data_IF_050537155144
#
_entry.id   IF_050537155144
#
_cell.length_a   1.000
_cell.length_b   1.000
_cell.length_c   1.000
_cell.angle_alpha   90.00
_cell.angle_beta   90.00
_cell.angle_gamma   90.00
#
_symmetry.space_group_name_H-M   'P 1'
#
loop_
_entity.id
_entity.type
_entity.pdbx_description
1 polymer ?
#
# COMPACT_ATOMS: atom_id res chain seq x y z
N UNK A 1 5.29 -22.88 -6.39
CA UNK A 1 4.15 -21.24 -7.44
C UNK A 1 4.38 -20.46 -7.78
N UNK A 2 5.13 -19.67 -8.71
CA UNK A 2 6.05 -18.04 -8.65
C UNK A 2 4.47 -17.96 -8.97
N UNK A 3 4.03 -17.14 -8.62
CA UNK A 3 3.11 -15.77 -8.70
C UNK A 3 4.12 -15.18 -9.92
N UNK A 4 3.90 -14.82 -10.71
CA UNK A 4 4.02 -13.32 -11.93
C UNK A 4 4.75 -12.23 -10.56
N UNK A 5 5.26 -11.73 -10.74
CA UNK A 5 6.11 -10.14 -9.79
C UNK A 5 5.03 -9.31 -9.83
N UNK A 6 4.61 -8.94 -8.48
CA UNK A 6 3.91 -7.59 -8.54
C UNK A 6 4.81 -6.81 -9.34
N UNK A 7 3.66 -5.76 -10.06
CA UNK A 7 3.73 -4.76 -10.31
C UNK A 7 3.12 -2.77 -9.51
N UNK A 8 3.85 -2.29 -9.83
CA UNK A 8 3.04 -0.46 -10.07
C UNK A 8 2.14 -0.53 -10.17
N UNK A 9 1.39 -1.36 -11.22
CA UNK A 9 0.12 -1.13 -11.32
C UNK A 9 -0.87 -2.20 -10.98
N UNK A 10 -0.30 -3.56 -9.78
CA UNK A 10 -1.23 -4.10 -8.78
C UNK A 10 -1.37 -3.26 -7.53
N UNK A 11 -0.82 -2.32 -7.25
CA UNK A 11 -1.10 -0.75 -6.47
C UNK A 11 -2.22 -0.04 -6.83
N UNK A 12 -2.93 -0.08 -5.94
CA UNK A 12 -4.34 0.52 -7.04
C UNK A 12 -5.37 1.38 -5.89
N UNK A 13 -6.04 2.24 -5.97
CA UNK A 13 -6.78 3.08 -5.19
C UNK A 13 -7.99 2.21 -4.87
N UNK A 14 -8.53 2.00 -3.90
CA UNK A 14 -9.55 1.41 -3.99
C UNK A 14 -10.41 2.30 -3.16
N UNK A 15 -11.90 2.77 -3.69
CA UNK A 15 -12.81 3.65 -3.03
C UNK A 15 -13.88 3.21 -1.73
N UNK A 16 -13.32 3.02 -0.48
CA UNK A 16 -14.44 2.11 0.22
C UNK A 16 -15.95 3.28 0.45
N UNK A 17 -16.68 2.44 0.80
CA UNK A 17 -17.99 2.70 1.22
C UNK A 17 -18.14 3.73 2.45
N UNK A 18 -18.86 4.97 1.40
CA UNK A 18 -19.05 6.16 2.28
C UNK A 18 -20.18 6.24 2.88
N UNK A 19 -20.75 5.77 3.70
CA UNK A 19 -22.41 5.77 4.68
C UNK A 19 -22.41 7.40 4.84
N UNK A 20 -23.38 8.17 4.14
CA UNK A 20 -23.19 9.45 4.77
C UNK A 20 -24.73 9.56 5.61
N UNK A 21 -24.63 10.34 6.66
CA UNK A 21 -25.90 11.12 7.16
C UNK A 21 -26.03 12.23 7.91
N UNK A 22 -26.88 12.39 8.78
CA UNK A 22 -27.16 14.06 9.41
C UNK A 22 -25.81 13.85 10.39
N UNK A 23 -25.85 13.18 11.07
CA UNK A 23 -24.52 12.73 12.01
C UNK A 23 -23.11 12.51 11.58
N UNK A 24 -22.74 12.43 10.35
CA UNK A 24 -21.69 12.66 9.57
C UNK A 24 -21.62 11.58 8.59
N UNK A 25 -20.12 11.05 8.64
CA UNK A 25 -19.63 10.12 7.34
C UNK A 25 -19.04 8.87 8.22
N UNK A 26 -19.18 7.75 7.72
CA UNK A 26 -19.03 6.51 8.45
C UNK A 26 -18.09 6.00 7.04
N UNK A 27 -17.05 5.42 7.52
CA UNK A 27 -15.96 4.56 6.54
C UNK A 27 -15.80 3.25 7.15
N UNK A 28 -15.78 2.19 6.91
CA UNK A 28 -15.23 0.94 7.59
C UNK A 28 -14.54 0.09 6.48
N UNK A 29 -13.60 -0.43 6.82
CA UNK A 29 -12.74 -1.47 6.03
C UNK A 29 -13.00 -3.30 6.73
N UNK A 30 -13.29 -4.16 5.53
CA UNK A 30 -13.20 -5.52 6.37
C UNK A 30 -12.24 -6.21 5.43
N UNK A 31 -11.30 -6.88 6.27
CA UNK A 31 -10.13 -7.94 5.35
C UNK A 31 -10.65 -9.23 4.54
N UNK A 32 -10.73 -9.48 3.58
CA UNK A 32 -11.13 -10.39 2.83
C UNK A 32 -12.48 -9.91 1.90
N UNK A 33 -12.67 -9.00 2.26
CA UNK A 33 -14.12 -8.09 1.51
C UNK A 33 -13.74 -6.59 0.92
N UNK A 34 -13.45 -5.46 1.48
CA UNK A 34 -13.10 -4.21 0.83
C UNK A 34 -11.54 -4.39 0.20
N UNK A 35 -10.87 -5.09 0.41
CA UNK A 35 -9.63 -5.24 0.30
C UNK A 35 -8.67 -6.44 0.31
N UNK A 36 -8.07 -7.33 -0.70
CA UNK A 36 -7.48 -8.61 -1.03
C UNK A 36 -6.90 -9.37 0.39
N UNK A 37 -6.80 -8.85 1.63
CA UNK A 37 -6.36 -9.82 2.42
C UNK A 37 -6.97 -9.52 3.64
N UNK A 38 -6.47 -10.61 4.89
CA UNK A 38 -7.15 -10.43 6.22
C UNK A 38 -6.13 -9.08 6.95
N UNK A 39 -6.66 -8.56 7.52
CA UNK A 39 -6.05 -7.24 8.45
C UNK A 39 -5.12 -7.94 10.03
N UNK A 40 -3.85 -8.22 9.81
CA UNK A 40 -3.90 -8.75 10.86
C UNK A 40 -2.58 -7.94 11.67
N UNK A 41 -2.78 -6.54 11.14
CA UNK A 41 -2.11 -5.39 11.78
C UNK A 41 -2.49 -4.23 11.54
N UNK A 42 -2.66 -3.12 12.37
CA UNK A 42 -2.80 -1.74 11.88
C UNK A 42 -2.17 -1.03 12.96
N UNK A 43 -1.41 -0.38 11.86
CA UNK A 43 -0.80 1.55 12.91
C UNK A 43 -0.57 2.25 12.38
N UNK A 44 -0.36 3.46 12.66
CA UNK A 44 -1.03 5.25 12.44
C UNK A 44 0.49 5.91 12.28
N UNK A 45 0.36 6.79 11.40
CA UNK A 45 1.48 7.62 11.33
C UNK A 45 0.58 9.07 11.46
N UNK A 46 1.44 9.65 12.41
CA UNK A 46 0.90 10.93 12.87
C UNK A 46 1.98 11.77 13.29
N UNK A 47 1.67 13.27 13.81
CA UNK A 47 2.83 14.80 14.27
C UNK A 47 4.33 14.18 13.45
N UNK A 48 4.03 14.01 11.95
CA UNK A 48 4.86 14.28 11.09
C UNK A 48 5.20 15.75 10.86
N UNK A 49 6.58 15.93 10.73
CA UNK A 49 6.86 17.13 11.11
C UNK A 49 6.98 17.92 9.53
N UNK A 50 6.10 19.41 8.79
CA UNK A 50 6.09 19.68 7.32
C UNK A 50 7.53 19.71 6.64
N UNK A 51 7.68 18.81 5.37
CA UNK A 51 8.85 19.03 5.31
C UNK A 51 9.89 17.61 5.41
N UNK A 52 9.51 16.91 6.17
CA UNK A 52 10.14 15.22 6.57
C UNK A 52 9.73 14.12 6.08
N UNK A 53 10.90 13.71 5.28
CA UNK A 53 10.18 12.51 4.16
C UNK A 53 10.15 11.27 5.53
N UNK A 54 9.81 10.29 5.49
CA UNK A 54 9.67 9.07 5.99
C UNK A 54 10.87 7.87 4.97
N UNK A 55 12.16 7.47 5.90
CA UNK A 55 13.10 6.69 5.19
C UNK A 55 12.44 5.72 3.77
N UNK A 56 12.61 5.48 3.10
CA UNK A 56 11.90 4.57 1.59
C UNK A 56 12.29 2.99 2.27
N UNK A 57 11.02 2.39 1.90
CA UNK A 57 11.45 0.90 2.10
C UNK A 57 10.52 0.12 1.39
N UNK A 58 10.78 -1.29 0.93
CA UNK A 58 9.87 -1.98 0.76
C UNK A 58 9.90 -3.75 1.03
N UNK A 59 8.41 -4.11 1.07
CA UNK A 59 8.79 -5.92 1.32
C UNK A 59 8.42 -6.44 0.61
N UNK A 60 9.11 -7.91 1.51
CA UNK A 60 9.28 -9.32 0.41
C UNK A 60 7.72 -9.65 0.31
N UNK A 61 6.86 -9.64 1.07
CA UNK A 61 5.48 -10.31 1.15
C UNK A 61 4.36 -9.45 1.39
N UNK A 62 4.71 -8.30 2.29
CA UNK A 62 3.44 -7.63 2.78
C UNK A 62 2.67 -7.22 2.30
N UNK A 63 1.10 -7.11 1.91
CA UNK A 63 0.38 -6.24 1.43
C UNK A 63 -0.22 -5.03 2.43
N UNK A 64 -0.22 -3.82 1.97
CA UNK A 64 -0.60 -2.95 3.03
C UNK A 64 -1.76 -2.07 2.39
N UNK A 65 -2.98 -1.48 3.04
CA UNK A 65 -3.63 -0.26 2.63
C UNK A 65 -3.52 0.48 3.36
N UNK A 66 -3.39 1.91 3.10
CA UNK A 66 -3.05 2.90 3.39
C UNK A 66 -4.45 4.06 3.02
N UNK A 67 -4.55 4.49 4.02
CA UNK A 67 -5.82 5.39 4.32
C UNK A 67 -5.38 7.22 4.83
N UNK A 68 -5.73 8.08 3.89
CA UNK A 68 -5.37 9.14 5.00
C UNK A 68 -7.03 9.67 5.70
N UNK A 69 -7.04 8.91 6.84
CA UNK A 69 -7.59 9.25 7.96
C UNK A 69 -8.51 10.44 8.37
N UNK A 70 -7.07 11.54 8.14
CA UNK A 70 -7.24 13.18 8.63
C UNK A 70 -5.88 13.60 7.54
N UNK A 71 -5.98 14.92 7.18
CA UNK A 71 -5.43 16.11 6.23
C UNK A 71 -4.77 15.00 4.93
N UNK A 72 -3.70 15.46 4.29
CA UNK A 72 -3.13 14.52 3.15
C UNK A 72 -1.69 14.01 2.88
N UNK A 73 -1.16 13.31 2.32
CA UNK A 73 -0.04 12.97 1.99
C UNK A 73 0.84 12.59 0.69
N UNK A 74 1.68 12.38 0.32
CA UNK A 74 1.84 11.87 -1.34
C UNK A 74 2.45 10.16 -0.90
N UNK A 75 2.44 9.65 -1.44
CA UNK A 75 2.74 8.07 -1.58
C UNK A 75 3.69 8.42 -2.96
N UNK A 76 4.76 7.96 -2.83
CA UNK A 76 5.97 7.81 -3.77
C UNK A 76 5.93 6.06 -4.14
N UNK A 77 5.68 5.25 -4.60
CA UNK A 77 5.73 4.20 -5.35
C UNK A 77 6.57 3.71 -6.51
N UNK A 78 7.47 2.58 -6.43
CA UNK A 78 8.27 2.44 -7.08
C UNK A 78 8.85 0.98 -6.79
N UNK A 79 8.22 0.40 -8.61
CA UNK A 79 8.74 -1.24 -8.68
C UNK A 79 9.80 -1.76 -8.99
N UNK A 80 11.30 -0.85 -9.05
CA UNK A 80 12.56 -1.01 -9.65
C UNK A 80 12.59 -0.57 -11.20
N UNK A 81 11.57 -0.36 -11.92
CA UNK A 81 11.30 -0.32 -13.65
C UNK A 81 10.41 0.88 -13.80
N UNK A 82 9.66 1.24 -12.96
CA UNK A 82 8.10 2.45 -12.97
C UNK A 82 8.52 3.13 -11.53
N UNK A 83 8.21 4.15 -11.69
CA UNK A 83 8.18 4.87 -10.80
C UNK A 83 5.94 6.07 -10.94
N UNK A 84 5.51 5.98 -9.62
CA UNK A 84 4.15 6.85 -9.65
C UNK A 84 4.60 7.22 -7.97
N UNK A 85 3.78 8.56 -8.24
CA UNK A 85 2.90 9.44 -6.95
C UNK A 85 1.86 9.67 -7.26
N UNK A 86 1.16 9.37 -6.04
CA UNK A 86 -0.28 8.97 -5.68
C UNK A 86 -0.77 10.22 -4.36
N UNK A 87 -1.65 10.97 -4.70
CA UNK A 87 -1.52 11.74 -3.46
C UNK A 87 -3.25 11.45 -3.24
N UNK A 88 -3.00 10.77 -1.25
CA UNK A 88 -4.04 10.34 -0.84
C UNK A 88 -4.51 11.69 0.18
N UNK A 89 -5.61 12.36 0.06
CA UNK A 89 -6.86 12.96 0.73
C UNK A 89 -8.05 13.06 0.86
N UNK A 90 -8.53 11.71 0.67
CA UNK A 90 -10.21 11.63 0.91
C UNK A 90 -9.72 10.46 2.12
N UNK A 91 -10.89 10.39 3.25
CA UNK A 91 -10.46 9.07 3.98
C UNK A 91 -11.33 8.13 3.63
N UNK A 92 -11.90 7.97 2.36
CA UNK A 92 -12.90 7.39 1.61
C UNK A 92 -11.98 6.37 0.28
N UNK A 93 -10.60 6.76 0.38
CA UNK A 93 -9.92 6.39 -0.79
C UNK A 93 -8.78 6.29 -0.42
N UNK A 94 -8.26 4.91 -0.37
CA UNK A 94 -7.19 4.48 0.05
C UNK A 94 -6.20 3.64 -0.85
N UNK A 95 -4.66 3.77 -0.55
CA UNK A 95 -3.99 2.90 -1.75
C UNK A 95 -3.47 1.38 -0.67
N UNK A 96 -3.86 0.50 -2.08
CA UNK A 96 -3.80 -1.42 -1.79
C UNK A 96 -1.88 -0.56 -2.59
N UNK A 97 -0.99 -1.09 -1.61
CA UNK A 97 0.63 -1.49 -1.76
C UNK A 97 0.56 -3.21 -1.83
N UNK A 98 1.12 -3.47 -2.71
CA UNK A 98 1.17 -5.33 -3.49
C UNK A 98 2.84 -4.93 -2.69
N UNK A 99 3.16 -6.53 -2.48
CA UNK A 99 4.55 -6.77 -1.57
C UNK A 99 5.50 -6.51 -3.13
N UNK A 100 6.73 -6.07 -3.24
CA UNK A 100 7.81 -6.04 -3.57
C UNK A 100 7.66 -4.42 -4.72
N UNK A 101 6.71 -3.32 -3.91
CA UNK A 101 7.27 -2.19 -4.22
C UNK A 101 7.80 -1.16 -3.03
N UNK A 102 8.82 -0.64 -3.71
CA UNK A 102 9.41 0.43 -2.68
C UNK A 102 8.30 1.51 -3.04
N UNK A 103 8.76 2.34 -1.39
CA UNK A 103 7.52 3.48 -1.47
C UNK A 103 8.70 4.21 0.10
N UNK A 104 7.87 5.88 -0.38
CA UNK A 104 8.43 6.55 0.30
C UNK A 104 6.94 7.34 0.81
N UNK A 105 6.95 8.00 1.76
CA UNK A 105 5.47 8.99 2.12
C UNK A 105 6.16 10.26 2.63
N UNK A 106 5.74 11.47 1.93
CA UNK A 106 5.50 12.68 3.02
C UNK A 106 4.72 14.04 1.91
N UNK A 107 5.10 14.25 2.37
CA UNK A 107 4.26 16.29 1.62
C UNK A 107 2.98 16.06 2.83
N UNK A 108 3.03 15.60 3.82
CA UNK A 108 1.83 15.72 4.66
C UNK A 108 1.18 17.14 5.48
N UNK A 109 0.53 17.61 5.27
CA UNK A 109 -0.38 18.41 5.95
C UNK A 109 -0.89 18.89 7.21
N UNK A 110 -0.70 19.90 7.29
CA UNK A 110 -0.96 19.84 9.11
C UNK A 110 -2.15 18.90 9.54
N UNK A 111 -1.80 18.04 10.57
CA UNK A 111 -2.78 17.23 11.43
C UNK A 111 -2.80 16.16 10.41
N UNK A 112 -1.96 15.71 9.46
CA UNK A 112 -2.17 14.58 8.78
C UNK A 112 -2.16 13.15 9.65
N UNK A 113 -3.00 12.32 9.19
CA UNK A 113 -2.90 10.99 10.06
C UNK A 113 -3.33 9.94 8.91
N UNK A 114 -2.36 9.20 8.64
CA UNK A 114 -1.96 8.27 7.96
C UNK A 114 -2.49 6.60 8.58
N UNK A 115 -3.17 5.78 8.09
CA UNK A 115 -3.48 4.57 8.44
C UNK A 115 -3.03 3.54 7.62
N UNK A 116 -2.61 3.03 7.94
CA UNK A 116 -2.09 1.27 7.43
C UNK A 116 -3.06 0.42 8.43
N UNK A 117 -3.52 -0.25 7.09
CA UNK A 117 -3.85 -1.91 7.17
C UNK A 117 -2.57 -2.95 6.76
N UNK A 118 -2.39 -3.97 7.27
CA UNK A 118 -1.22 -4.71 7.23
C UNK A 118 -1.69 -6.36 7.05
N UNK A 119 -1.11 -7.06 6.06
CA UNK A 119 -1.71 -8.91 5.99
C UNK A 119 -1.21 -9.28 6.90
N UNK A 120 0.14 -8.89 7.56
CA UNK A 120 0.98 -9.54 8.63
C UNK A 120 1.54 -9.03 10.16
N UNK A 121 1.90 -9.64 10.55
CA UNK A 121 2.61 -8.87 12.00
C UNK A 121 3.49 -8.39 11.62
N UNK A 122 4.42 -7.01 12.30
CA UNK A 122 5.49 -7.14 12.57
C UNK A 122 6.45 -7.99 12.22
N UNK A 123 7.44 -8.46 10.87
CA UNK A 123 8.42 -9.16 11.10
C UNK A 123 9.91 -7.94 10.68
N UNK A 124 10.79 -8.08 10.75
CA UNK A 124 12.03 -6.87 10.45
C UNK A 124 12.40 -7.75 8.87
N UNK A 125 12.68 -9.27 8.87
CA UNK A 125 12.67 -10.05 8.00
C UNK A 125 12.74 -9.91 6.46
N UNK A 126 11.06 -9.31 6.96
CA UNK A 126 10.51 -9.22 5.44
C UNK A 126 10.50 -7.35 4.60
N UNK A 127 11.32 -6.72 5.46
CA UNK A 127 12.08 -5.19 4.99
C UNK A 127 13.05 -5.21 3.78
N UNK A 128 12.78 -4.85 2.68
CA UNK A 128 13.79 -3.99 2.16
C UNK A 128 14.40 -2.11 2.64
N UNK A 129 15.27 -2.30 3.43
CA UNK A 129 15.70 -1.17 3.78
C UNK A 129 16.85 0.08 2.84
N UNK A 130 17.53 -0.97 2.03
CA UNK A 130 18.19 0.13 1.04
C UNK A 130 18.01 -0.51 -0.03
N UNK A 131 17.74 0.63 -0.79
CA UNK A 131 17.30 0.73 -2.08
C UNK A 131 17.91 -0.08 -3.28
N UNK A 132 19.46 -0.24 -3.26
CA UNK A 132 20.34 -0.80 -4.35
C UNK A 132 19.79 -2.36 -3.84
N UNK A 133 19.29 -3.30 -2.41
CA UNK A 133 18.69 -4.33 -2.26
C UNK A 133 17.87 -4.40 -2.80
N UNK A 134 16.61 -3.76 -2.97
CA UNK A 134 15.55 -4.05 -3.72
C UNK A 134 15.63 -4.17 -4.93
N UNK A 135 16.35 -3.05 -5.52
CA UNK A 135 16.52 -3.33 -6.93
C UNK A 135 17.08 -4.54 -7.58
N UNK A 136 18.45 -4.94 -7.22
CA UNK A 136 18.71 -5.86 -7.16
C UNK A 136 17.92 -7.34 -7.50
N UNK A 137 16.92 -7.53 -6.16
CA UNK A 137 16.10 -8.17 -5.68
C UNK A 137 14.86 -8.51 -7.26
N UNK A 138 14.34 -6.98 -7.01
CA UNK A 138 13.26 -6.85 -8.62
C UNK A 138 14.15 -7.37 -9.63
N UNK A 139 15.18 -6.81 -9.69
CA UNK A 139 15.49 -7.13 -11.67
C UNK A 139 15.64 -9.05 -11.57
N UNK A 140 15.93 -9.74 -10.45
CA UNK A 140 16.61 -10.82 -10.12
C UNK A 140 15.10 -11.91 -10.32
N UNK A 141 13.83 -11.11 -10.02
CA UNK A 141 12.63 -11.97 -9.77
C UNK A 141 12.22 -11.68 -11.15
N UNK A 142 11.82 -10.81 -11.77
CA UNK A 142 11.69 -10.37 -13.34
C UNK A 142 12.01 -11.14 -14.42
N UNK A 143 13.37 -11.55 -14.41
CA UNK A 143 13.96 -12.65 -14.76
C UNK A 143 14.00 -14.06 -15.35
N UNK A 144 12.87 -14.23 -13.87
CA UNK A 144 12.53 -15.36 -14.29
C UNK A 144 11.29 -15.50 -15.42
N UNK A 145 11.18 -16.48 -16.25
CA UNK A 145 10.24 -16.70 -17.32
C UNK A 145 8.97 -16.93 -16.12
N UNK A 146 7.93 -16.65 -16.42
CA UNK A 146 6.60 -16.98 -16.11
C UNK A 146 5.85 -17.88 -16.58
N UNK A 147 4.98 -18.54 -15.81
CA UNK A 147 4.10 -19.72 -16.14
C UNK A 147 2.83 -19.30 -15.90
N UNK A 148 1.79 -18.92 -16.82
CA UNK A 148 0.56 -18.75 -16.95
C UNK A 148 -0.14 -19.02 -15.44
N UNK A 149 -1.30 -18.08 -14.82
CA UNK A 149 -2.01 -18.64 -13.77
C UNK A 149 -2.37 -16.77 -13.76
N UNK A 150 -4.12 -17.89 -13.22
CA UNK A 150 -5.12 -16.72 -13.64
C UNK A 150 -5.25 -15.65 -12.40
N UNK A 151 -4.91 -14.80 -12.16
CA UNK A 151 -4.89 -13.08 -11.27
C UNK A 151 -6.22 -12.59 -11.17
N UNK A 152 -7.45 -12.86 -11.88
CA UNK A 152 -8.68 -12.43 -11.48
C UNK A 152 -9.19 -12.73 -10.73
N UNK A 153 -8.87 -14.53 -9.94
CA UNK A 153 -8.99 -14.88 -8.47
C UNK A 153 -8.98 -13.85 -7.29
N UNK A 154 -7.78 -13.19 -7.10
CA UNK A 154 -7.77 -12.44 -5.90
C UNK A 154 -8.18 -10.82 -5.89
N UNK A 155 -8.85 -10.52 -7.28
CA UNK A 155 -9.57 -9.16 -7.38
C UNK A 155 -10.87 -9.38 -7.19
N UNK A 156 -11.54 -10.85 -7.43
CA UNK A 156 -13.19 -10.71 -7.53
C UNK A 156 -13.81 -10.18 -5.40
N UNK A 157 -13.22 -9.09 -5.40
CA UNK A 157 -15.01 -7.87 -4.88
C UNK A 157 -15.84 -7.99 -5.68
N UNK A 158 -16.71 -9.09 -5.63
CA UNK A 158 -18.15 -8.79 -6.50
C UNK A 158 -19.03 -8.00 -5.43
N UNK A 159 -19.37 -7.11 -5.82
CA UNK A 159 -20.03 -5.79 -5.02
C UNK A 159 -21.28 -6.75 -4.68
#
# INVERSE_FOLDING_TARGET
>A
MLSEPFSIHDCRIIELNKISDERGNLTFVEGGNHIPFEIKRVYYIYDVHAGSQRAGHAHKTLFQYLIPVSGSFDVHIDDAFEQRTITLNRPYLGLLITPFVWRIIDNFSSGSVCLALASASFEEADYFRHYDDFVRAAHQIRAVPSVDFDRASLFRAEA
#
